data_IF_969236965480
#
_entry.id   IF_969236965480
#
_cell.length_a   1.000
_cell.length_b   1.000
_cell.length_c   1.000
_cell.angle_alpha   90.00
_cell.angle_beta   90.00
_cell.angle_gamma   90.00
#
_symmetry.space_group_name_H-M   'P 1'
#
loop_
_entity.id
_entity.type
_entity.pdbx_description
1 polymer ?
#
# COMPACT_ATOMS: atom_id res chain seq x y z
N UNK A 1 48.69 -46.17 45.29
CA UNK A 1 47.71 -46.29 43.66
C UNK A 1 48.26 -44.50 43.54
N UNK A 2 48.29 -44.38 42.50
CA UNK A 2 47.87 -43.25 41.85
C UNK A 2 48.72 -41.80 42.55
N UNK A 3 50.03 -41.10 41.42
CA UNK A 3 50.45 -39.89 41.87
C UNK A 3 50.09 -38.59 39.99
N UNK A 4 50.00 -37.75 39.92
CA UNK A 4 49.75 -36.13 40.72
C UNK A 4 49.49 -35.39 39.60
N UNK A 5 49.42 -34.11 40.32
CA UNK A 5 49.01 -33.00 39.77
C UNK A 5 48.12 -32.16 38.86
N UNK A 6 48.19 -30.72 38.64
CA UNK A 6 48.24 -30.02 38.45
C UNK A 6 47.75 -28.71 38.32
N UNK A 7 48.30 -27.54 38.91
CA UNK A 7 47.88 -26.49 38.83
C UNK A 7 47.19 -25.13 37.52
N UNK A 8 46.48 -24.24 38.36
CA UNK A 8 45.87 -23.14 37.73
C UNK A 8 47.16 -22.34 36.82
N UNK A 9 46.55 -22.18 35.93
CA UNK A 9 47.27 -21.13 34.82
C UNK A 9 46.31 -20.63 34.19
N UNK A 10 46.16 -19.56 33.35
CA UNK A 10 46.83 -18.26 33.68
C UNK A 10 46.18 -17.56 32.00
N UNK A 11 46.19 -16.25 32.01
CA UNK A 11 45.18 -15.65 30.45
C UNK A 11 45.80 -14.11 30.42
N UNK A 12 46.89 -13.86 29.95
CA UNK A 12 47.42 -12.99 29.45
C UNK A 12 47.60 -12.99 28.20
N UNK A 13 46.42 -11.74 27.56
CA UNK A 13 47.30 -12.39 25.92
C UNK A 13 46.29 -10.77 25.36
N UNK A 14 47.34 -10.00 24.76
CA UNK A 14 47.07 -8.84 24.15
C UNK A 14 46.38 -8.47 23.18
N UNK A 15 45.94 -7.01 22.95
CA UNK A 15 45.54 -6.34 22.19
C UNK A 15 46.06 -6.55 20.82
N UNK A 16 45.17 -7.03 19.28
CA UNK A 16 45.15 -7.13 18.12
C UNK A 16 43.90 -6.40 17.60
N UNK A 17 44.07 -5.07 16.68
CA UNK A 17 43.09 -4.34 16.47
C UNK A 17 43.51 -4.48 14.81
N UNK A 18 42.62 -5.74 14.23
CA UNK A 18 42.40 -5.79 12.84
C UNK A 18 41.08 -5.19 12.42
N UNK A 19 41.29 -4.21 11.27
CA UNK A 19 40.04 -3.45 10.53
C UNK A 19 39.20 -3.80 10.39
N UNK A 20 37.94 -3.49 11.00
CA UNK A 20 36.61 -3.95 10.19
C UNK A 20 35.89 -3.84 8.43
N UNK A 21 36.44 -4.99 7.73
CA UNK A 21 36.32 -4.66 6.60
C UNK A 21 34.39 -3.94 6.38
N UNK A 22 34.22 -3.32 6.29
CA UNK A 22 32.64 -2.57 6.00
C UNK A 22 31.95 -3.25 4.59
N UNK A 23 32.40 -4.59 4.32
CA UNK A 23 31.93 -4.93 3.17
C UNK A 23 30.49 -5.42 3.38
N UNK A 24 29.43 -4.27 2.74
CA UNK A 24 28.23 -4.57 2.63
C UNK A 24 28.21 -5.73 1.62
N UNK A 25 27.53 -6.66 2.29
CA UNK A 25 26.72 -7.54 1.20
C UNK A 25 25.81 -7.15 0.70
N UNK A 26 25.37 -6.60 -0.45
CA UNK A 26 24.57 -6.03 -1.53
C UNK A 26 24.21 -7.69 -1.86
N UNK A 27 23.14 -8.42 -1.17
CA UNK A 27 22.17 -9.38 -1.79
C UNK A 27 21.45 -8.13 -2.81
N UNK A 28 20.56 -9.37 -3.47
CA UNK A 28 19.98 -8.98 -4.61
C UNK A 28 18.88 -7.58 -4.13
N UNK A 29 18.86 -6.64 -4.46
CA UNK A 29 17.65 -5.72 -4.45
C UNK A 29 16.85 -6.44 -4.78
N UNK A 30 15.74 -7.15 -3.96
CA UNK A 30 14.39 -7.37 -4.29
C UNK A 30 13.99 -6.27 -5.37
N UNK A 31 13.00 -6.74 -6.29
CA UNK A 31 12.31 -5.67 -7.39
C UNK A 31 11.50 -4.71 -6.36
N UNK A 32 11.56 -3.51 -6.56
CA UNK A 32 10.60 -2.61 -5.77
C UNK A 32 8.77 -3.22 -5.86
N UNK A 33 8.50 -3.90 -4.86
CA UNK A 33 7.25 -4.75 -4.92
C UNK A 33 6.45 -3.54 -5.03
N UNK A 34 5.82 -3.66 -6.54
CA UNK A 34 4.58 -3.06 -6.58
C UNK A 34 3.43 -3.16 -5.60
N UNK A 35 2.89 -2.09 -5.02
CA UNK A 35 1.78 -2.16 -4.17
C UNK A 35 1.97 -2.57 -2.93
N UNK A 36 2.33 -1.84 -1.97
CA UNK A 36 2.18 -2.11 -0.52
C UNK A 36 0.65 -2.19 0.52
N UNK A 37 -0.05 -1.51 -0.41
CA UNK A 37 -1.64 -1.32 0.30
C UNK A 37 -2.93 -2.13 0.21
N UNK A 38 -2.79 -3.29 0.25
CA UNK A 38 -3.94 -4.29 -0.33
C UNK A 38 -4.54 -4.91 1.16
N UNK A 39 -5.72 -5.79 0.97
CA UNK A 39 -5.96 -6.87 1.93
C UNK A 39 -6.09 -8.24 0.96
N UNK A 40 -6.58 -9.18 2.17
CA UNK A 40 -6.82 -10.94 1.55
C UNK A 40 -7.69 -10.93 0.89
N UNK A 41 -8.09 -11.79 -0.15
CA UNK A 41 -9.78 -12.14 -0.20
C UNK A 41 -10.46 -12.52 0.91
N UNK A 42 -11.71 -12.12 1.20
CA UNK A 42 -12.86 -12.24 1.96
C UNK A 42 -12.93 -10.84 2.91
N UNK A 43 -11.92 -10.51 2.96
CA UNK A 43 -11.95 -8.77 3.44
C UNK A 43 -13.09 -8.53 2.94
N UNK A 44 -14.30 -7.43 3.69
CA UNK A 44 -15.35 -7.40 3.59
C UNK A 44 -15.43 -6.02 3.52
N UNK A 45 -16.07 -5.24 1.78
CA UNK A 45 -15.83 -3.93 2.36
C UNK A 45 -17.74 -3.51 2.21
N UNK A 46 -18.36 -2.19 2.97
CA UNK A 46 -19.10 -1.97 3.05
C UNK A 46 -19.89 -1.24 1.52
N UNK A 47 -21.00 -1.74 0.87
CA UNK A 47 -21.46 -1.51 -0.30
C UNK A 47 -22.91 -1.06 -0.17
N UNK A 48 -23.82 -0.25 -0.47
CA UNK A 48 -25.33 -0.28 -0.79
C UNK A 48 -26.00 -1.40 -0.75
N UNK A 49 -25.52 -2.56 -1.19
CA UNK A 49 -26.39 -3.97 -0.76
C UNK A 49 -25.81 -4.98 -0.13
N UNK A 50 -25.08 -4.49 1.19
CA UNK A 50 -24.42 -4.63 2.44
C UNK A 50 -22.76 -5.26 1.73
N UNK A 51 -22.67 -5.76 3.14
CA UNK A 51 -21.33 -5.87 3.35
C UNK A 51 -20.57 -7.27 1.90
N UNK A 52 -19.65 -7.10 0.98
CA UNK A 52 -19.53 -7.87 -0.16
C UNK A 52 -17.66 -7.93 0.28
N UNK A 53 -17.63 -9.24 0.04
CA UNK A 53 -16.18 -9.64 -0.45
C UNK A 53 -15.13 -8.76 -1.13
N UNK A 54 -13.51 -8.30 -1.01
CA UNK A 54 -13.28 -6.97 -1.81
C UNK A 54 -13.13 -7.51 -3.49
N UNK A 55 -12.49 -8.85 -3.18
CA UNK A 55 -12.37 -9.35 -4.72
C UNK A 55 -13.81 -9.88 -5.46
N UNK A 56 -14.98 -9.44 -4.61
CA UNK A 56 -16.13 -9.91 -5.35
C UNK A 56 -16.88 -8.96 -5.95
N UNK A 57 -15.90 -7.33 -5.47
CA UNK A 57 -16.72 -5.87 -5.60
C UNK A 57 -16.67 -5.78 -7.59
N UNK A 58 -17.53 -5.22 -7.97
CA UNK A 58 -17.99 -4.94 -10.01
C UNK A 58 -18.04 -3.29 -9.99
N UNK A 59 -17.53 -3.37 -11.14
CA UNK A 59 -18.00 -2.04 -11.24
C UNK A 59 -19.05 -1.05 -11.22
N UNK A 60 -19.22 -0.25 -10.54
CA UNK A 60 -20.06 0.83 -10.41
C UNK A 60 -20.56 0.05 -9.31
N UNK A 61 -20.44 -0.72 -7.90
CA UNK A 61 -20.99 -1.27 -7.19
C UNK A 61 -20.40 0.49 -6.39
N UNK A 62 -21.48 0.55 -5.49
CA UNK A 62 -21.77 1.66 -4.47
C UNK A 62 -20.76 1.34 -3.17
N UNK A 63 -20.16 2.15 -2.49
CA UNK A 63 -19.43 1.72 -1.21
C UNK A 63 -19.31 3.15 -0.35
N UNK A 64 -19.51 2.66 0.84
CA UNK A 64 -19.21 3.36 1.79
C UNK A 64 -18.60 4.14 2.32
N UNK A 65 -17.77 5.46 1.43
CA UNK A 65 -16.98 5.99 2.15
C UNK A 65 -16.83 6.48 3.78
N UNK A 66 -17.51 7.07 3.70
CA UNK A 66 -17.80 7.59 5.37
C UNK A 66 -19.27 7.65 5.67
N UNK A 67 -19.19 6.96 7.17
CA UNK A 67 -20.61 7.03 7.86
C UNK A 67 -20.32 8.32 8.95
N UNK A 68 -21.66 8.42 9.63
CA UNK A 68 -22.40 9.45 10.63
C UNK A 68 -23.52 10.31 9.94
N UNK A 69 -23.54 11.72 10.56
CA UNK A 69 -24.79 12.40 10.06
C UNK A 69 -24.57 12.94 8.61
N UNK A 70 -23.73 12.72 8.23
CA UNK A 70 -23.81 12.46 6.40
C UNK A 70 -22.88 11.27 5.77
N UNK A 71 -23.60 10.42 5.55
CA UNK A 71 -23.30 9.31 4.59
C UNK A 71 -22.65 9.41 3.38
N UNK A 72 -21.48 9.33 3.41
CA UNK A 72 -21.02 9.49 1.32
C UNK A 72 -20.98 8.22 0.77
N UNK A 73 -20.91 8.20 -0.67
CA UNK A 73 -20.80 6.70 -1.18
C UNK A 73 -19.73 7.38 -2.33
N UNK A 74 -19.41 6.39 -2.37
CA UNK A 74 -18.09 6.14 -3.96
C UNK A 74 -18.53 5.02 -4.94
N UNK A 75 -18.15 5.60 -6.11
CA UNK A 75 -18.48 4.66 -7.03
C UNK A 75 -17.35 3.52 -7.18
N UNK A 76 -17.17 2.33 -7.22
CA UNK A 76 -16.33 2.01 -8.03
C UNK A 76 -15.83 1.85 -9.03
N UNK A 77 -14.72 1.89 -9.57
CA UNK A 77 -14.54 2.09 -11.35
C UNK A 77 -13.89 0.96 -11.76
N UNK A 78 -14.22 0.62 -12.98
CA UNK A 78 -13.88 -0.79 -13.95
C UNK A 78 -11.97 -0.94 -13.23
N UNK A 79 -11.20 -0.34 -13.09
CA UNK A 79 -9.71 -0.36 -11.95
C UNK A 79 -9.86 -1.79 -11.42
N UNK A 80 -9.43 -3.08 -11.88
CA UNK A 80 -8.93 -3.88 -10.73
C UNK A 80 -7.77 -3.86 -10.30
N UNK A 81 -7.91 -3.42 -8.74
CA UNK A 81 -6.43 -3.53 -7.76
C UNK A 81 -5.80 -5.11 -7.63
N UNK A 82 -5.13 -5.89 -7.81
CA UNK A 82 -5.27 -7.19 -7.43
C UNK A 82 -3.51 -7.20 -7.62
N UNK A 83 -3.17 -7.76 -6.81
CA UNK A 83 -1.91 -8.05 -6.60
C UNK A 83 -1.12 -9.12 -5.83
N UNK A 84 0.08 -10.07 -6.63
CA UNK A 84 0.83 -10.83 -5.68
C UNK A 84 0.46 -10.30 -4.15
N UNK A 85 0.36 -11.59 -3.45
CA UNK A 85 0.22 -11.21 -1.41
C UNK A 85 1.65 -10.87 -1.22
N UNK A 86 2.34 -10.39 -0.50
CA UNK A 86 3.21 -10.57 0.23
C UNK A 86 3.44 -11.58 0.89
N UNK A 87 4.68 -12.38 1.62
CA UNK A 87 4.67 -13.00 2.19
C UNK A 87 4.49 -13.03 3.95
N UNK A 88 4.21 -11.46 4.26
CA UNK A 88 3.62 -11.30 5.82
C UNK A 88 2.89 -10.28 5.52
N UNK A 89 1.57 -10.33 6.38
CA UNK A 89 0.46 -9.99 6.69
C UNK A 89 0.10 -9.41 7.93
N UNK A 90 -0.76 -8.45 8.13
CA UNK A 90 -0.90 -7.66 9.65
C UNK A 90 -1.58 -7.62 10.35
N UNK A 91 -2.46 -7.98 11.35
CA UNK A 91 -3.95 -7.77 12.17
C UNK A 91 -3.70 -7.21 13.32
N UNK A 92 -5.22 -6.86 14.15
CA UNK A 92 -4.65 -6.10 15.19
C UNK A 92 -5.70 -6.99 16.52
N UNK A 93 -5.33 -6.60 17.94
CA UNK A 93 -6.21 -7.55 18.84
C UNK A 93 -5.78 -9.13 18.54
N UNK A 94 -5.26 -9.80 18.40
CA UNK A 94 -5.04 -11.04 18.13
C UNK A 94 -6.13 -11.62 16.75
N UNK A 95 -6.71 -10.93 16.72
CA UNK A 95 -7.66 -11.06 15.20
C UNK A 95 -6.60 -11.85 14.19
N UNK A 96 -6.90 -12.29 12.94
CA UNK A 96 -6.43 -12.75 11.73
C UNK A 96 -5.80 -11.65 10.78
N UNK A 97 -4.46 -11.52 10.54
CA UNK A 97 -4.07 -11.05 9.64
C UNK A 97 -4.73 -10.92 8.14
N UNK A 98 -4.99 -9.58 8.11
CA UNK A 98 -5.86 -9.84 7.10
C UNK A 98 -5.05 -8.58 5.74
N UNK A 99 -4.23 -7.89 6.63
CA UNK A 99 -3.70 -6.37 5.64
C UNK A 99 -2.49 -6.47 5.24
N UNK A 100 -1.75 -5.60 4.34
CA UNK A 100 -0.37 -5.52 4.19
C UNK A 100 0.25 -4.27 5.13
N UNK A 101 1.57 -4.05 5.32
CA UNK A 101 2.36 -3.37 5.73
C UNK A 101 2.29 -1.78 5.56
N UNK A 102 1.71 -1.20 4.36
CA UNK A 102 1.54 -0.07 4.01
C UNK A 102 0.34 0.38 3.93
N UNK A 103 -0.64 -0.44 4.05
CA UNK A 103 -2.07 0.00 4.19
C UNK A 103 -2.15 0.99 5.17
N UNK A 104 -2.95 2.51 4.87
CA UNK A 104 -3.17 3.40 6.04
C UNK A 104 -4.50 3.03 6.27
N UNK A 105 -4.88 3.15 7.69
CA UNK A 105 -6.01 3.32 8.97
C UNK A 105 -6.30 4.79 9.10
N UNK A 106 -7.45 5.26 9.40
CA UNK A 106 -7.62 6.17 10.27
C UNK A 106 -7.46 5.74 11.42
N UNK A 107 -7.08 7.00 11.96
CA UNK A 107 -6.76 7.06 13.73
C UNK A 107 -7.40 8.42 14.29
N UNK A 108 -7.47 8.48 15.98
CA UNK A 108 -7.77 9.60 16.12
C UNK A 108 -6.44 10.34 15.87
N UNK A 109 -5.48 10.34 15.50
CA UNK A 109 -3.88 10.77 15.46
C UNK A 109 -3.80 11.38 13.90
N UNK A 110 -4.60 11.00 13.03
CA UNK A 110 -4.03 10.90 11.60
C UNK A 110 -4.65 9.32 11.13
N UNK A 111 -3.80 9.79 9.55
CA UNK A 111 -3.86 8.62 9.10
C UNK A 111 -2.40 8.05 9.52
N UNK A 112 -2.44 6.01 9.68
CA UNK A 112 -1.23 5.33 10.28
C UNK A 112 -1.38 4.13 9.66
N UNK A 113 0.06 3.34 9.08
CA UNK A 113 0.16 2.77 8.47
C UNK A 113 1.19 1.79 9.35
N UNK A 114 1.73 0.35 9.23
CA UNK A 114 2.83 -0.02 9.74
C UNK A 114 4.15 0.19 9.18
N UNK A 115 4.09 0.66 7.93
CA UNK A 115 5.22 1.00 7.43
C UNK A 115 4.55 2.01 6.59
N UNK A 116 4.53 3.48 7.22
CA UNK A 116 4.48 4.69 6.36
C UNK A 116 5.43 4.84 5.13
N UNK A 117 6.69 4.42 5.06
CA UNK A 117 7.60 4.39 3.69
C UNK A 117 6.95 3.69 2.90
N UNK A 118 6.81 2.36 2.94
CA UNK A 118 5.88 1.78 1.95
C UNK A 118 4.78 2.32 1.46
N UNK A 119 3.87 2.88 2.18
CA UNK A 119 2.84 4.11 2.32
C UNK A 119 2.93 4.88 1.23
N UNK A 120 3.95 5.60 1.37
CA UNK A 120 4.56 7.07 0.79
C UNK A 120 4.93 6.39 -0.61
N UNK A 121 5.45 5.08 -1.19
CA UNK A 121 6.26 5.17 -2.03
C UNK A 121 5.17 4.72 -3.00
N UNK A 122 3.87 4.39 -2.54
CA UNK A 122 2.45 4.26 -3.40
C UNK A 122 1.56 5.89 -3.57
N UNK A 123 1.88 6.65 -2.59
CA UNK A 123 1.25 7.97 -2.32
C UNK A 123 2.40 8.73 -1.77
N UNK A 124 3.09 9.41 -2.05
CA UNK A 124 4.06 10.65 -1.71
C UNK A 124 3.13 11.72 -1.01
N UNK A 125 2.07 12.22 -1.30
CA UNK A 125 1.14 13.04 -0.86
C UNK A 125 0.27 12.84 0.27
N UNK A 126 0.54 11.22 0.75
CA UNK A 126 -0.32 11.03 2.03
C UNK A 126 0.51 11.52 2.88
N UNK A 127 -0.03 12.14 4.32
CA UNK A 127 0.36 12.28 5.58
C UNK A 127 0.64 11.49 6.63
N UNK A 128 0.62 10.47 5.98
CA UNK A 128 0.92 8.75 6.90
C UNK A 128 1.86 8.84 7.90
N UNK A 129 1.42 8.41 9.24
CA UNK A 129 2.77 8.23 10.48
C UNK A 129 2.57 6.35 10.54
N UNK A 130 3.51 5.88 11.99
CA UNK A 130 3.37 4.97 11.63
C UNK A 130 2.33 4.27 12.40
N UNK A 131 1.94 3.32 12.68
CA UNK A 131 0.47 2.53 12.92
C UNK A 131 1.34 1.81 14.52
N UNK A 132 1.20 2.05 15.59
CA UNK A 132 1.32 1.57 17.26
C UNK A 132 0.33 1.15 18.09
N UNK A 133 0.86 -0.04 18.82
CA UNK A 133 -0.22 -0.41 20.06
C UNK A 133 -0.46 0.87 20.67
N UNK A 134 -1.39 0.95 21.52
CA UNK A 134 -2.16 2.18 21.72
C UNK A 134 -2.75 2.88 21.19
N UNK A 135 -2.95 3.02 19.60
CA UNK A 135 -3.58 4.00 18.64
C UNK A 135 -5.36 3.57 18.92
N UNK A 136 -5.98 4.40 18.18
CA UNK A 136 -7.31 4.39 18.22
C UNK A 136 -8.03 4.34 16.82
N UNK A 137 -8.50 3.24 16.37
CA UNK A 137 -8.66 3.02 14.72
C UNK A 137 -10.73 3.49 15.00
N UNK A 138 -11.06 4.08 13.84
CA UNK A 138 -12.18 4.24 13.48
C UNK A 138 -13.19 2.67 12.89
N UNK A 139 -13.66 2.07 13.73
CA UNK A 139 -14.79 1.06 13.66
C UNK A 139 -16.26 1.15 12.97
N UNK A 140 -16.73 0.57 12.02
CA UNK A 140 -18.11 0.81 11.93
C UNK A 140 -18.67 0.83 12.99
N UNK A 141 -19.78 1.14 13.79
CA UNK A 141 -20.59 0.44 15.21
C UNK A 141 -21.57 -0.49 13.76
N UNK A 142 -22.22 -1.77 14.87
CA UNK A 142 -22.92 -2.27 14.48
C UNK A 142 -23.85 -2.03 13.17
N UNK A 143 -24.71 -1.10 13.69
CA UNK A 143 -25.81 -0.44 12.99
C UNK A 143 -25.11 0.46 11.65
N UNK A 144 -23.98 0.28 11.39
CA UNK A 144 -23.19 0.94 9.88
C UNK A 144 -23.26 2.38 9.93
N UNK A 145 -24.05 3.19 11.07
CA UNK A 145 -24.41 4.52 11.12
C UNK A 145 -23.31 5.58 11.25
N UNK A 146 -22.26 4.61 12.13
CA UNK A 146 -21.53 5.92 12.98
C UNK A 146 -20.10 5.25 13.25
N UNK A 147 -18.86 5.80 13.78
CA UNK A 147 -18.10 5.11 13.81
C UNK A 147 -17.99 4.91 15.79
N UNK A 148 -17.29 3.70 16.18
CA UNK A 148 -16.97 3.42 17.56
C UNK A 148 -15.63 3.37 17.21
N UNK A 149 -14.79 3.91 18.30
CA UNK A 149 -12.87 3.40 18.75
C UNK A 149 -12.63 2.43 18.96
N UNK A 150 -11.85 1.59 18.26
CA UNK A 150 -11.17 0.39 18.81
C UNK A 150 -9.35 0.69 18.78
N UNK A 151 -8.96 0.57 20.59
CA UNK A 151 -7.95 0.44 20.21
C UNK A 151 -7.06 -0.43 20.07
N UNK A 152 -5.83 -0.15 18.98
CA UNK A 152 -4.82 -1.73 19.50
C UNK A 152 -4.33 -2.04 20.54
N UNK A 153 -4.55 -3.05 20.90
CA UNK A 153 -3.77 -3.53 22.53
C UNK A 153 -2.79 -4.60 21.59
N UNK A 154 -2.94 -5.14 20.70
CA UNK A 154 -1.95 -5.97 19.99
C UNK A 154 -2.07 -5.72 18.46
N UNK A 155 -0.17 -5.91 17.93
CA UNK A 155 -0.52 -6.35 16.10
C UNK A 155 0.33 -7.44 15.98
N UNK A 156 -0.20 -8.48 15.34
CA UNK A 156 0.29 -9.71 15.28
C UNK A 156 0.87 -9.38 13.61
N UNK A 157 1.82 -9.70 13.53
CA UNK A 157 1.99 -10.98 12.16
C UNK A 157 2.31 -12.22 11.63
N UNK A 158 1.46 -12.26 10.57
CA UNK A 158 1.79 -13.80 9.99
C UNK A 158 1.95 -14.58 8.68
N UNK A 159 2.56 -15.20 8.20
CA UNK A 159 2.78 -15.93 7.32
C UNK A 159 2.05 -15.75 6.23
N UNK A 160 1.60 -15.42 5.20
CA UNK A 160 0.41 -15.01 4.22
C UNK A 160 0.59 -16.60 3.26
N UNK A 161 -0.28 -17.40 2.98
CA UNK A 161 -0.54 -18.07 2.36
C UNK A 161 -1.18 -17.64 0.97
N UNK A 162 -1.78 -16.76 0.91
CA UNK A 162 -2.44 -16.01 0.15
C UNK A 162 -1.81 -15.62 -1.45
N UNK A 163 -2.07 -15.86 -2.39
CA UNK A 163 -1.62 -15.92 -3.72
C UNK A 163 -1.97 -14.32 -4.37
N UNK A 164 -3.20 -13.76 -4.03
CA UNK A 164 -3.07 -12.29 -4.01
C UNK A 164 -3.74 -11.84 -3.15
N UNK A 165 -3.87 -9.97 -3.05
CA UNK A 165 -4.50 -9.35 -2.18
C UNK A 165 -4.62 -7.84 -3.36
N UNK A 166 -5.53 -7.56 -2.37
CA UNK A 166 -6.77 -6.49 -3.52
C UNK A 166 -6.95 -5.26 -2.75
N UNK A 167 -7.18 -4.13 -3.53
CA UNK A 167 -7.61 -2.44 -3.38
C UNK A 167 -8.50 -2.44 -3.60
N UNK A 168 -9.48 -1.42 -3.60
CA UNK A 168 -10.40 -0.34 -3.83
C UNK A 168 -9.66 1.05 -4.73
N UNK A 169 -10.31 0.77 -5.59
CA UNK A 169 -10.22 1.72 -6.45
C UNK A 169 -11.82 2.44 -6.84
N UNK A 170 -11.94 4.10 -6.39
CA UNK A 170 -13.00 4.42 -6.69
C UNK A 170 -12.98 5.99 -7.32
N UNK A 171 -14.18 5.86 -8.56
CA UNK A 171 -14.21 7.14 -9.41
C UNK A 171 -14.17 8.66 -8.81
N UNK A 172 -14.29 8.72 -7.86
CA UNK A 172 -15.42 9.89 -6.85
C UNK A 172 -15.43 9.22 -5.63
N UNK A 173 -15.63 10.06 -4.92
CA UNK A 173 -15.43 10.22 -2.97
C UNK A 173 -14.72 10.62 -2.27
N UNK A 174 -15.12 10.43 -0.70
CA UNK A 174 -13.37 10.47 -0.24
C UNK A 174 -12.52 9.16 -0.28
N UNK A 175 -11.50 9.31 -0.35
CA UNK A 175 -10.21 8.44 0.31
C UNK A 175 -10.48 8.19 0.85
N UNK A 176 -11.39 7.01 0.97
CA UNK A 176 -11.65 5.79 2.40
C UNK A 176 -12.55 5.29 1.98
N UNK A 177 -12.75 4.34 2.83
CA UNK A 177 -13.76 2.79 2.58
C UNK A 177 -13.61 1.91 3.81
N UNK A 178 -14.51 1.05 4.28
CA UNK A 178 -14.43 0.20 5.41
C UNK A 178 -13.94 -0.97 4.56
N UNK A 179 -12.74 -1.56 5.33
CA UNK A 179 -12.35 -3.08 5.20
C UNK A 179 -12.46 -3.81 6.45
N UNK A 180 -13.26 -4.69 6.64
CA UNK A 180 -13.97 -5.73 7.89
C UNK A 180 -14.34 -4.60 9.01
N UNK A 181 -14.96 -3.42 8.29
CA UNK A 181 -15.45 -2.31 9.80
C UNK A 181 -14.56 -1.73 9.90
N UNK A 182 -12.85 -1.37 9.74
CA UNK A 182 -12.13 -0.05 9.99
C UNK A 182 -12.68 0.90 8.80
N UNK A 183 -12.47 2.17 9.07
CA UNK A 183 -12.09 3.04 8.30
C UNK A 183 -10.76 3.11 7.84
N UNK A 184 -10.40 2.92 6.65
CA UNK A 184 -9.21 3.31 5.73
C UNK A 184 -9.13 3.85 4.73
N UNK A 185 -7.87 4.18 4.40
CA UNK A 185 -8.04 5.21 3.61
C UNK A 185 -7.09 4.47 2.34
N UNK A 186 -7.74 5.05 0.91
CA UNK A 186 -7.34 4.88 -0.18
C UNK A 186 -6.22 5.55 -0.22
N UNK A 187 -5.12 4.45 -0.49
CA UNK A 187 -3.57 4.78 -0.83
C UNK A 187 -3.17 4.85 -2.22
N UNK A 188 -4.20 4.55 -2.91
CA UNK A 188 -4.34 4.70 -4.54
C UNK A 188 -4.74 6.27 -5.13
N UNK A 189 -3.89 6.84 -5.87
CA UNK A 189 -4.02 8.14 -6.07
C UNK A 189 -5.13 8.63 -7.16
N UNK A 190 -5.63 9.37 -6.95
CA UNK A 190 -7.56 9.65 -7.48
C UNK A 190 -6.93 10.38 -8.92
N UNK A 191 -5.94 10.50 -9.38
CA UNK A 191 -5.79 11.12 -10.91
C UNK A 191 -4.88 10.17 -11.25
N UNK A 192 -5.29 8.86 -11.51
CA UNK A 192 -4.06 7.57 -12.43
C UNK A 192 -3.74 8.33 -13.83
N UNK A 193 -2.26 7.66 -13.95
CA UNK A 193 -2.24 8.10 -15.60
C UNK A 193 -3.35 7.45 -16.33
N UNK A 194 -3.58 6.17 -15.92
CA UNK A 194 -4.42 5.41 -16.48
C UNK A 194 -5.96 6.70 -17.13
N UNK A 195 -6.35 6.83 -16.52
CA UNK A 195 -7.78 7.78 -16.46
C UNK A 195 -6.76 8.86 -16.98
N UNK A 196 -6.25 9.96 -16.90
CA UNK A 196 -5.44 11.07 -17.35
C UNK A 196 -5.14 10.17 -19.42
N UNK A 197 -4.62 9.15 -19.43
CA UNK A 197 -4.46 8.70 -20.79
C UNK A 197 -5.64 8.54 -21.50
N UNK A 198 -6.49 7.56 -20.70
CA UNK A 198 -8.04 7.55 -21.46
C UNK A 198 -8.38 8.57 -21.72
N UNK A 199 -8.53 10.14 -21.39
CA UNK A 199 -8.73 11.36 -21.83
C UNK A 199 -7.81 11.78 -22.56
N UNK A 200 -6.65 11.76 -22.39
CA UNK A 200 -5.77 11.69 -23.86
C UNK A 200 -6.08 10.96 -25.00
N UNK A 201 -6.78 9.87 -25.05
CA UNK A 201 -7.15 8.57 -26.50
C UNK A 201 -8.21 9.58 -26.94
N UNK A 202 -9.05 10.66 -26.77
CA UNK A 202 -10.56 10.89 -26.88
C UNK A 202 -9.67 11.95 -27.79
N UNK A 203 -8.64 12.44 -27.39
CA UNK A 203 -8.00 13.69 -28.32
C UNK A 203 -7.62 13.31 -29.63
N UNK A 204 -7.64 13.99 -30.74
CA UNK A 204 -6.97 14.01 -31.79
C UNK A 204 -5.67 13.30 -31.61
N UNK A 205 -4.85 12.81 -32.71
CA UNK A 205 -3.54 12.04 -32.58
C UNK A 205 -2.45 13.13 -32.56
N UNK A 206 -2.42 14.10 -33.40
CA UNK A 206 -1.60 14.98 -33.39
C UNK A 206 -1.51 15.82 -32.32
N UNK A 207 -2.68 16.29 -31.99
CA UNK A 207 -2.40 17.07 -30.02
C UNK A 207 -2.51 16.23 -29.20
N UNK A 208 -2.55 15.05 -29.35
CA UNK A 208 -2.07 13.86 -27.94
C UNK A 208 -0.49 14.09 -28.29
N UNK A 209 0.01 13.67 -29.32
CA UNK A 209 1.80 14.16 -29.34
C UNK A 209 1.86 15.15 -28.98
N UNK A 210 1.54 16.29 -29.50
CA UNK A 210 1.97 17.57 -28.52
C UNK A 210 1.77 17.69 -27.06
N UNK A 211 0.72 17.32 -26.29
CA UNK A 211 0.75 17.29 -24.89
C UNK A 211 1.55 16.09 -24.60
N UNK A 212 1.65 15.23 -24.99
CA UNK A 212 2.94 13.92 -24.34
C UNK A 212 4.34 14.60 -24.74
N UNK A 213 4.64 15.51 -25.55
CA UNK A 213 5.71 16.17 -25.67
C UNK A 213 6.16 17.27 -24.52
N UNK A 214 5.25 18.12 -24.26
CA UNK A 214 5.43 19.16 -23.53
C UNK A 214 5.70 18.19 -21.94
N UNK A 215 4.26 17.46 -21.69
CA UNK A 215 4.71 16.45 -20.12
C UNK A 215 6.32 15.86 -20.18
N UNK A 216 6.71 15.56 -21.26
CA UNK A 216 8.36 15.00 -21.32
C UNK A 216 9.07 16.39 -20.77
N UNK A 217 9.09 17.75 -21.18
CA UNK A 217 10.03 18.47 -20.98
C UNK A 217 9.73 18.99 -19.43
N UNK A 218 8.74 19.00 -18.48
CA UNK A 218 8.62 19.06 -17.57
C UNK A 218 8.58 17.45 -16.50
N UNK A 219 8.83 16.45 -17.00
CA UNK A 219 9.21 15.30 -16.46
C UNK A 219 10.61 15.38 -15.51
N UNK A 220 11.30 16.30 -15.74
CA UNK A 220 12.63 16.25 -14.93
C UNK A 220 12.12 17.38 -13.48
N UNK A 221 11.04 18.72 -13.76
CA UNK A 221 10.51 19.11 -12.25
C UNK A 221 9.97 17.89 -11.50
N UNK A 222 8.94 16.86 -12.00
CA UNK A 222 7.87 16.04 -11.37
C UNK A 222 8.93 14.77 -10.56
N UNK A 223 10.32 14.35 -11.46
CA UNK A 223 11.04 14.05 -10.87
C UNK A 223 11.66 14.43 -9.65
N UNK A 224 11.65 15.75 -9.59
CA UNK A 224 12.65 15.84 -7.98
C UNK A 224 11.43 15.82 -6.39
N UNK A 225 9.98 15.74 -7.03
CA UNK A 225 8.80 15.13 -6.30
C UNK A 225 8.58 13.95 -6.24
N UNK A 226 9.20 13.08 -7.04
CA UNK A 226 8.92 11.54 -7.01
C UNK A 226 7.66 11.01 -7.83
N UNK A 227 7.38 11.76 -8.46
CA UNK A 227 6.39 12.03 -9.44
C UNK A 227 6.81 11.14 -10.95
N UNK A 228 7.99 11.27 -11.35
CA UNK A 228 8.43 11.03 -12.36
C UNK A 228 7.97 9.36 -13.03
N UNK A 229 7.51 9.00 -12.51
CA UNK A 229 7.05 7.50 -12.53
C UNK A 229 5.60 7.58 -13.46
N UNK A 230 4.94 8.70 -12.67
CA UNK A 230 3.83 8.63 -13.45
C UNK A 230 3.44 9.07 -14.46
N UNK A 231 4.72 10.27 -15.08
CA UNK A 231 4.70 10.58 -16.30
C UNK A 231 4.86 9.89 -17.36
N UNK A 232 6.03 8.95 -17.02
CA UNK A 232 5.98 7.42 -17.81
C UNK A 232 4.89 6.71 -17.99
N UNK A 233 4.47 6.42 -16.66
CA UNK A 233 3.11 5.15 -16.96
C UNK A 233 1.78 6.26 -18.12
N UNK A 234 1.87 7.19 -17.77
CA UNK A 234 0.93 8.12 -18.53
C UNK A 234 0.95 8.12 -20.04
N UNK A 235 2.83 8.12 -20.32
CA UNK A 235 2.73 8.14 -21.75
C UNK A 235 2.59 7.03 -22.28
N UNK A 236 2.83 5.73 -21.72
CA UNK A 236 2.80 4.29 -22.31
C UNK A 236 1.20 4.13 -22.28
N UNK A 237 0.70 4.45 -21.84
CA UNK A 237 -1.11 4.32 -21.28
C UNK A 237 -2.01 5.39 -22.34
N UNK A 238 -1.28 6.40 -22.84
CA UNK A 238 -1.94 6.96 -23.95
C UNK A 238 -1.25 6.59 -24.94
N UNK A 239 -0.60 5.61 -25.10
CA UNK A 239 0.30 5.65 -26.42
C UNK A 239 -0.69 3.61 -26.85
N UNK A 240 -1.10 3.14 -25.71
CA UNK A 240 -1.50 1.50 -25.65
C UNK A 240 -2.76 1.30 -25.95
N UNK A 241 -2.87 0.24 -26.85
CA UNK A 241 -4.39 0.31 -27.08
C UNK A 241 -5.35 -0.64 -26.19
N UNK A 242 -4.79 -1.20 -24.88
CA UNK A 242 -5.54 -1.88 -24.08
C UNK A 242 -4.83 -1.09 -23.08
N UNK A 243 -5.79 -0.90 -21.58
CA UNK A 243 -5.44 -0.54 -20.40
C UNK A 243 -4.49 -1.63 -19.75
N UNK A 244 -2.91 -0.77 -19.21
CA UNK A 244 -2.20 -1.72 -19.00
C UNK A 244 -2.56 -2.42 -17.49
N UNK A 245 -2.16 -3.09 -16.96
CA UNK A 245 -2.32 -3.55 -15.84
C UNK A 245 -1.73 -3.33 -15.10
N UNK A 246 -2.25 -2.72 -13.79
CA UNK A 246 -1.79 -1.96 -13.30
C UNK A 246 -0.88 -2.70 -11.64
N UNK A 247 0.83 -2.57 -12.04
CA UNK A 247 1.89 -3.50 -12.28
C UNK A 247 2.85 -3.96 -12.83
N UNK A 248 2.66 -3.58 -14.60
CA UNK A 248 3.83 -4.13 -15.47
C UNK A 248 4.59 -2.89 -15.68
N UNK A 249 6.03 -3.36 -15.41
CA UNK A 249 6.86 -2.71 -15.83
C UNK A 249 7.64 -2.63 -17.03
N UNK A 250 8.33 -1.20 -17.44
CA UNK A 250 8.56 -1.22 -18.53
C UNK A 250 9.73 -2.13 -18.84
N UNK A 251 9.83 -3.29 -19.81
CA UNK A 251 10.59 -4.31 -20.10
C UNK A 251 11.76 -2.97 -20.78
N UNK A 252 13.30 -3.11 -19.97
CA UNK A 252 14.84 -2.58 -20.40
C UNK A 252 15.01 -2.84 -21.46
N UNK A 253 14.72 -1.82 -22.52
CA UNK A 253 15.36 -2.10 -23.81
C UNK A 253 16.64 -0.74 -23.70
#
# INVERSE_FOLDING_TARGET
>A
MADPSTAIADLSAATAQEPLNNTVETGPESPPTLFASCFVPGTLVETMRGSMAIESLAEDDMILTRAGATRQWGVRSDEVVENPAPGILYGFNNGPAFFTAGHPFHTTTGLRAIDPHLARQENPWLNVGELRVGHQLLRLNDDKTDYELETITSISRAQSNATSVYGVHLREGLRSYHANGYLVALNYPEITAAAIARQLQTISAQERVKIIQSLNEIKPLFQRFGAGTVIDRLTREANSSAPLAYGDRPEDS
#
